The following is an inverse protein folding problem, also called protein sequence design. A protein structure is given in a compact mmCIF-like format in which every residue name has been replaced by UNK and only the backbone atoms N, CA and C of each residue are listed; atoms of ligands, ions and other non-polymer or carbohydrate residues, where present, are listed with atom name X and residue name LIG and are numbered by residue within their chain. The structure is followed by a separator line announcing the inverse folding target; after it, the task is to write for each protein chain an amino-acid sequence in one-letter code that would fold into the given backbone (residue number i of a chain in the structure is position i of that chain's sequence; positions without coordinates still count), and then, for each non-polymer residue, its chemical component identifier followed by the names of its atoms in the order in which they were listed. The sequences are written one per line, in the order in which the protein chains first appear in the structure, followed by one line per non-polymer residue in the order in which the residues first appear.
data_IF_390546573611
#
_entry.id   IF_390546573611
#
_cell.length_a   1.000
_cell.length_b   1.000
_cell.length_c   1.000
_cell.angle_alpha   90.00
_cell.angle_beta   90.00
_cell.angle_gamma   90.00
#
_symmetry.space_group_name_H-M   'P 1'
#
loop_
_entity.id
_entity.type
_entity.pdbx_description
1 polymer ?
#
# COMPACT_ATOMS: atom_id res chain seq x y z
N UNK A 1 4.25 3.05 20.25
CA UNK A 1 2.55 3.37 19.30
C UNK A 1 1.46 2.83 21.03
N UNK A 2 1.90 1.36 21.27
CA UNK A 2 0.82 0.96 21.98
C UNK A 2 1.10 1.26 23.52
N UNK A 3 1.79 1.86 24.11
CA UNK A 3 2.18 2.55 25.36
C UNK A 3 1.41 3.91 25.66
N UNK A 4 -0.33 3.84 25.46
CA UNK A 4 -0.29 5.50 26.24
C UNK A 4 -0.45 6.11 27.20
N UNK A 5 0.17 5.55 28.04
CA UNK A 5 -0.07 6.39 29.50
C UNK A 5 1.69 6.19 29.79
N UNK A 6 2.51 5.76 28.82
CA UNK A 6 4.08 6.73 29.01
C UNK A 6 4.27 7.79 28.81
N UNK A 7 5.22 8.58 29.32
CA UNK A 7 5.58 9.73 29.15
C UNK A 7 5.98 10.57 27.67
N UNK A 8 6.62 9.36 26.68
CA UNK A 8 6.89 9.48 25.19
C UNK A 8 5.11 9.52 24.67
N UNK A 9 4.62 8.68 25.02
CA UNK A 9 3.08 8.97 24.52
C UNK A 9 1.90 10.20 24.78
N UNK A 10 2.28 10.90 25.96
CA UNK A 10 1.66 11.25 26.25
C UNK A 10 2.07 12.83 25.46
N UNK A 11 3.35 12.81 24.69
CA UNK A 11 3.75 13.96 24.03
C UNK A 11 3.05 13.78 22.58
N UNK A 12 3.21 12.97 21.91
CA UNK A 12 2.57 12.46 21.21
C UNK A 12 0.50 11.68 21.11
N UNK A 13 0.29 12.38 21.92
CA UNK A 13 -1.16 11.98 22.10
C UNK A 13 -2.03 12.34 21.02
N UNK A 14 -1.74 14.10 20.59
CA UNK A 14 -2.66 14.71 19.33
C UNK A 14 -2.31 13.48 17.93
N UNK A 15 -1.49 13.43 17.74
CA UNK A 15 -0.75 12.92 16.60
C UNK A 15 -1.79 10.97 16.68
N UNK A 16 -1.19 10.71 17.81
CA UNK A 16 -1.87 9.30 18.20
C UNK A 16 -3.81 9.75 18.23
N UNK A 17 -3.98 10.34 18.19
CA UNK A 17 -5.45 10.89 18.19
C UNK A 17 -6.25 10.77 16.85
N UNK A 18 -5.15 11.71 16.02
CA UNK A 18 -6.01 11.55 14.64
C UNK A 18 -5.39 10.26 13.72
N UNK A 19 -4.39 9.30 14.02
CA UNK A 19 -4.65 8.01 13.66
C UNK A 19 -5.58 7.12 12.98
N UNK A 20 -5.72 7.16 12.00
CA UNK A 20 -7.35 6.08 11.54
C UNK A 20 -7.55 4.77 12.97
N UNK A 21 -8.78 4.98 13.25
CA UNK A 21 -9.21 4.08 14.04
C UNK A 21 -8.97 2.17 13.93
N UNK A 22 -8.51 1.54 14.67
CA UNK A 22 -9.38 0.35 13.68
C UNK A 22 -10.60 0.17 13.72
N UNK A 23 -10.92 -0.39 13.14
CA UNK A 23 -12.13 0.07 12.16
C UNK A 23 -13.17 -0.06 12.74
N UNK A 24 -14.02 0.53 12.68
CA UNK A 24 -15.68 0.94 13.35
C UNK A 24 -16.29 0.00 11.92
N UNK A 25 -15.91 -1.32 12.22
CA UNK A 25 -16.70 -2.35 11.69
C UNK A 25 -17.14 -1.69 9.70
N UNK A 26 -16.76 -1.30 9.04
CA UNK A 26 -17.21 -1.45 7.73
C UNK A 26 -15.76 -1.42 6.83
N UNK A 27 -14.26 -1.20 7.61
CA UNK A 27 -13.17 -1.18 6.55
C UNK A 27 -12.47 -2.33 7.23
N UNK A 28 -12.41 -3.24 7.76
CA UNK A 28 -11.70 -4.50 8.28
C UNK A 28 -10.40 -4.30 7.67
N UNK A 29 -9.36 -4.10 8.49
CA UNK A 29 -8.50 -4.53 7.00
C UNK A 29 -7.66 -5.45 6.96
N UNK A 30 -8.62 -6.67 6.96
CA UNK A 30 -8.44 -7.94 6.70
C UNK A 30 -9.41 -8.35 5.48
N UNK A 31 -8.45 -8.55 4.54
CA UNK A 31 -9.24 -9.25 3.25
C UNK A 31 -9.54 -10.45 3.46
N UNK A 32 -11.24 -11.03 2.74
CA UNK A 32 -11.21 -12.42 2.86
C UNK A 32 -10.91 -12.92 2.21
N UNK A 33 -10.63 -14.48 1.98
CA UNK A 33 -10.84 -14.93 0.48
C UNK A 33 -11.34 -14.83 -0.90
N UNK A 34 -12.98 -14.34 -0.24
CA UNK A 34 -13.65 -14.43 -1.39
C UNK A 34 -13.23 -12.53 -2.08
N UNK A 35 -12.59 -11.97 -1.34
CA UNK A 35 -12.18 -10.45 -1.32
C UNK A 35 -10.63 -10.78 -2.43
N UNK A 36 -9.73 -11.63 -1.68
CA UNK A 36 -8.58 -11.59 -2.65
C UNK A 36 -8.52 -12.17 -3.82
N UNK A 37 -9.59 -13.59 -4.16
CA UNK A 37 -9.86 -13.90 -5.52
C UNK A 37 -10.91 -13.21 -6.23
N UNK A 38 -11.12 -11.93 -5.76
CA UNK A 38 -11.69 -11.33 -7.05
C UNK A 38 -11.04 -10.19 -7.20
N UNK A 39 -9.66 -10.12 -6.96
CA UNK A 39 -8.68 -8.98 -7.41
C UNK A 39 -7.77 -9.81 -8.66
N UNK A 40 -8.30 -11.41 -8.52
CA UNK A 40 -7.85 -11.86 -9.57
C UNK A 40 -6.19 -12.86 -9.60
N UNK A 41 -5.28 -11.78 -8.87
CA UNK A 41 -4.26 -11.47 -8.64
C UNK A 41 -3.47 -13.11 -7.81
N UNK A 42 -3.39 -14.26 -8.15
CA UNK A 42 -2.86 -15.18 -7.13
C UNK A 42 -1.93 -14.43 -6.32
N UNK A 43 -0.80 -14.03 -6.95
CA UNK A 43 0.41 -13.84 -6.11
C UNK A 43 -0.20 -12.35 -5.31
N UNK A 44 -1.06 -11.73 -5.01
CA UNK A 44 -1.20 -10.41 -4.09
C UNK A 44 -2.14 -11.39 -2.94
N UNK A 45 -2.84 -12.46 -3.21
CA UNK A 45 -3.53 -13.43 -2.31
C UNK A 45 -2.61 -13.98 -1.96
N UNK A 46 -1.00 -15.01 -2.21
CA UNK A 46 -0.13 -15.18 -1.68
C UNK A 46 0.58 -14.90 -0.66
N UNK A 47 0.89 -13.23 -1.16
CA UNK A 47 1.65 -12.26 -0.16
C UNK A 47 0.84 -12.23 1.17
N UNK A 48 -0.13 -11.34 0.60
CA UNK A 48 -1.54 -11.12 1.54
C UNK A 48 -1.13 -12.00 2.89
N UNK A 49 -1.42 -13.49 2.62
CA UNK A 49 -1.50 -14.66 3.57
C UNK A 49 -0.11 -14.97 4.00
N UNK A 50 0.81 -14.94 3.19
CA UNK A 50 2.19 -14.80 3.82
C UNK A 50 2.19 -13.44 5.05
N UNK A 51 2.06 -12.63 4.65
CA UNK A 51 2.62 -11.12 6.37
C UNK A 51 0.81 -11.62 7.16
N UNK A 52 -0.22 -11.75 6.92
CA UNK A 52 -0.97 -12.51 7.86
C UNK A 52 -0.39 -13.43 8.81
N UNK A 53 0.07 -14.13 8.03
CA UNK A 53 0.99 -15.29 8.52
C UNK A 53 1.95 -14.97 9.55
N UNK A 54 2.83 -13.89 9.08
CA UNK A 54 3.92 -13.32 9.80
C UNK A 54 3.50 -12.82 10.94
N UNK A 55 2.27 -11.65 10.91
CA UNK A 55 2.24 -11.06 12.03
C UNK A 55 1.36 -12.19 13.14
N UNK A 56 0.74 -13.54 13.17
CA UNK A 56 0.44 -14.52 13.47
C UNK A 56 1.17 -15.30 15.11
N UNK A 57 2.73 -15.40 13.72
CA UNK A 57 3.66 -15.58 13.89
C UNK A 57 4.19 -14.80 15.12
N UNK A 58 4.32 -13.88 15.20
CA UNK A 58 5.02 -12.74 15.67
C UNK A 58 4.11 -12.68 16.92
N UNK A 59 2.70 -12.39 17.27
CA UNK A 59 2.07 -12.18 18.45
C UNK A 59 2.18 -13.48 19.15
N UNK A 60 2.35 -14.57 18.47
CA UNK A 60 2.55 -15.77 19.65
C UNK A 60 3.69 -16.22 19.79
N UNK A 61 5.00 -15.46 19.01
CA UNK A 61 6.32 -15.70 20.61
C UNK A 61 6.25 -14.42 21.22
N UNK A 62 5.70 -13.84 21.12
CA UNK A 62 5.55 -12.35 22.75
C UNK A 62 5.53 -13.15 23.66
N UNK A 63 4.54 -14.42 23.20
CA UNK A 63 3.65 -15.07 24.57
C UNK A 63 2.70 -14.20 25.63
N UNK A 64 2.40 -13.13 25.04
CA UNK A 64 1.71 -12.00 26.02
C UNK A 64 0.86 -12.94 26.84
N UNK A 65 0.49 -14.20 26.64
CA UNK A 65 -0.31 -14.76 28.09
C UNK A 65 0.62 -15.05 29.41
N UNK A 66 1.83 -15.24 29.02
CA UNK A 66 2.80 -15.64 29.66
C UNK A 66 3.21 -13.80 30.66
N UNK A 67 3.01 -13.14 29.77
CA UNK A 67 3.39 -11.57 29.89
C UNK A 67 2.19 -10.76 31.02
N UNK A 68 1.17 -11.17 30.64
CA UNK A 68 0.35 -11.11 31.63
C UNK A 68 -0.36 -11.81 33.07
N UNK A 69 0.14 -12.92 32.73
CA UNK A 69 -0.19 -13.53 34.55
C UNK A 69 1.19 -13.45 35.46
N UNK A 70 1.63 -12.52 35.03
CA UNK A 70 2.27 -11.66 36.31
C UNK A 70 4.05 -12.49 36.31
N UNK A 71 4.31 -13.35 36.01
CA UNK A 71 5.44 -13.98 35.87
C UNK A 71 6.67 -13.39 35.23
N UNK A 72 6.50 -12.13 34.27
CA UNK A 72 7.27 -10.72 34.03
C UNK A 72 7.04 -9.69 33.95
N UNK A 73 7.33 -8.48 34.75
CA UNK A 73 7.40 -7.41 34.73
C UNK A 73 6.81 -6.97 33.08
N UNK A 74 5.21 -6.34 32.74
CA UNK A 74 5.34 -5.90 31.98
C UNK A 74 5.57 -4.36 31.06
N UNK A 75 6.46 -4.33 30.57
CA UNK A 75 7.51 -3.50 30.23
C UNK A 75 6.06 -1.91 29.26
N UNK A 76 4.78 -2.27 29.24
CA UNK A 76 3.96 -1.56 28.80
C UNK A 76 3.13 -1.13 30.07
N UNK A 77 3.05 -1.53 30.91
CA UNK A 77 2.20 -1.36 32.11
C UNK A 77 1.08 -2.40 32.45
N UNK A 78 0.29 -1.99 33.80
CA UNK A 78 -0.21 -2.71 34.31
C UNK A 78 -1.78 -2.91 33.47
N UNK A 79 -2.67 -3.73 33.31
CA UNK A 79 -3.96 -3.88 32.75
C UNK A 79 -4.00 -3.72 31.71
N UNK A 80 -3.14 -3.45 30.83
CA UNK A 80 -2.95 -3.16 28.89
C UNK A 80 -2.86 -4.70 28.25
N UNK A 81 -4.42 -5.38 27.92
CA UNK A 81 -4.09 -6.38 27.07
C UNK A 81 -4.01 -6.09 25.68
N UNK A 82 -3.20 -7.29 24.97
CA UNK A 82 -2.63 -6.64 23.36
C UNK A 82 -3.40 -7.44 22.90
N UNK A 83 -4.07 -7.42 21.86
CA UNK A 83 -5.26 -7.83 20.69
C UNK A 83 -4.46 -8.37 19.70
N UNK A 84 -4.60 -9.41 19.19
CA UNK A 84 -4.05 -9.59 17.99
C UNK A 84 -3.93 -8.42 17.01
N UNK A 85 -5.53 -8.08 16.81
CA UNK A 85 -5.75 -7.33 15.56
C UNK A 85 -5.34 -5.98 15.89
N UNK A 86 -4.83 -5.57 17.38
CA UNK A 86 -4.41 -3.87 17.88
C UNK A 86 -2.68 -4.75 17.40
N UNK A 87 -2.32 -5.64 17.41
CA UNK A 87 -0.82 -5.85 16.71
C UNK A 87 -1.36 -5.32 15.06
N UNK A 88 -1.95 -5.87 14.44
CA UNK A 88 -2.28 -5.88 12.86
C UNK A 88 -2.67 -4.60 12.68
N UNK A 89 -3.71 -3.82 13.41
CA UNK A 89 -3.36 -1.88 13.32
C UNK A 89 -2.18 -1.44 13.33
N UNK A 90 -1.09 -2.14 14.49
CA UNK A 90 0.07 -1.54 14.54
C UNK A 90 0.77 -1.43 13.77
N UNK A 91 1.55 -2.85 13.18
CA UNK A 91 1.27 -3.09 11.87
C UNK A 91 1.33 -2.39 11.04
N UNK A 92 0.13 -1.90 10.36
CA UNK A 92 -0.47 -1.62 9.28
C UNK A 92 -0.28 -0.08 9.56
N UNK A 93 -0.41 0.69 10.20
CA UNK A 93 -0.30 1.87 10.91
C UNK A 93 1.72 1.78 10.31
N UNK A 94 2.60 1.55 10.78
CA UNK A 94 3.92 1.17 10.61
C UNK A 94 4.12 1.46 9.03
N UNK A 95 3.38 0.21 8.25
CA UNK A 95 3.27 0.33 6.80
C UNK A 95 3.18 0.82 6.17
N UNK A 96 2.08 1.74 6.54
CA UNK A 96 1.06 2.61 5.57
C UNK A 96 1.45 4.08 5.80
N UNK A 97 2.34 4.48 7.08
CA UNK A 97 2.89 5.60 7.24
C UNK A 97 3.90 6.26 7.77
N UNK A 98 4.82 5.15 8.11
CA UNK A 98 6.26 5.24 8.96
C UNK A 98 6.95 5.55 7.17
N UNK A 99 7.69 7.13 7.15
CA UNK A 99 8.29 7.32 6.16
C UNK A 99 9.99 6.56 6.27
N UNK A 100 10.63 6.15 5.12
CA UNK A 100 11.57 6.06 5.29
C UNK A 100 12.95 7.08 5.01
N UNK A 101 13.63 7.67 6.35
CA UNK A 101 14.38 9.13 6.02
C UNK A 101 15.31 8.94 6.18
N UNK A 102 16.75 9.79 5.91
CA UNK A 102 18.13 10.06 6.07
C UNK A 102 18.08 10.16 7.76
N UNK A 103 18.76 9.84 8.65
CA UNK A 103 19.03 10.70 9.45
C UNK A 103 20.56 11.58 9.54
N UNK A 104 20.62 12.21 10.93
CA UNK A 104 22.17 13.15 10.53
C UNK A 104 23.39 11.83 10.29
N UNK A 105 23.58 11.11 10.16
CA UNK A 105 24.45 9.80 10.26
C UNK A 105 24.30 9.18 8.55
N UNK A 106 22.90 9.56 7.89
CA UNK A 106 22.68 9.25 6.40
C UNK A 106 22.40 7.52 6.78
N UNK A 107 21.87 6.72 7.60
CA UNK A 107 21.14 5.53 7.92
C UNK A 107 19.85 6.01 7.38
N UNK A 108 19.18 4.92 6.61
CA UNK A 108 18.03 5.10 6.61
C UNK A 108 17.54 4.47 7.78
N UNK A 109 16.26 4.89 8.26
CA UNK A 109 15.56 4.79 9.45
C UNK A 109 13.96 5.02 8.84
N UNK A 110 13.02 4.34 9.33
CA UNK A 110 11.96 4.30 9.51
C UNK A 110 11.37 5.30 10.83
N UNK A 111 10.45 6.38 10.05
CA UNK A 111 9.95 7.12 11.43
C UNK A 111 8.28 7.41 10.65
N UNK A 112 7.85 7.60 12.25
CA UNK A 112 6.02 8.38 11.81
C UNK A 112 6.44 9.83 12.39
N UNK A 113 5.94 10.26 11.47
CA UNK A 113 6.61 11.67 11.08
C UNK A 113 5.24 12.87 11.83
N UNK A 114 5.03 13.03 12.26
CA UNK A 114 3.70 14.30 12.39
C UNK A 114 3.68 15.04 11.46
N UNK A 115 2.52 15.23 11.16
CA UNK A 115 1.57 15.98 10.06
C UNK A 115 2.15 14.89 8.76
N UNK A 116 3.68 15.01 8.49
CA UNK A 116 4.16 14.77 7.66
C UNK A 116 3.37 13.41 6.91
N UNK A 117 2.92 12.31 7.98
CA UNK A 117 2.70 11.14 7.56
C UNK A 117 0.96 11.06 7.09
N UNK A 118 0.06 12.76 7.15
CA UNK A 118 -1.02 12.97 6.85
C UNK A 118 -0.91 13.39 5.30
N UNK A 119 0.12 13.45 4.69
CA UNK A 119 0.23 14.07 3.47
C UNK A 119 -0.36 12.71 2.27
N UNK A 120 -1.15 12.67 1.52
CA UNK A 120 -1.18 11.97 0.84
C UNK A 120 -0.44 11.28 -0.76
N UNK A 121 -0.34 10.38 -1.39
CA UNK A 121 0.43 10.02 -2.68
C UNK A 121 0.19 10.43 -3.78
N UNK A 122 1.18 10.76 -4.41
CA UNK A 122 0.90 10.69 -5.82
C UNK A 122 2.02 10.45 -6.84
N UNK A 123 2.09 9.44 -7.69
CA UNK A 123 3.20 9.50 -8.66
C UNK A 123 3.59 10.67 -9.42
N UNK A 124 2.32 11.58 -9.88
CA UNK A 124 2.43 12.79 -10.20
C UNK A 124 3.44 13.65 -9.19
N UNK A 125 3.00 13.59 -8.14
CA UNK A 125 3.53 14.61 -6.84
C UNK A 125 5.24 15.11 -7.44
N UNK A 126 5.66 16.29 -7.47
CA UNK A 126 6.81 16.99 -7.35
C UNK A 126 7.15 17.20 -6.26
N UNK A 127 6.63 17.39 -5.43
CA UNK A 127 6.81 17.53 -3.94
C UNK A 127 8.05 16.67 -3.17
N UNK A 128 9.35 17.21 -2.55
CA UNK A 128 9.90 16.02 -2.39
C UNK A 128 9.98 16.97 -0.70
N UNK A 129 10.57 15.52 -0.07
CA UNK A 129 10.95 15.24 1.32
C UNK A 129 12.19 15.64 1.69
N UNK A 130 12.56 16.36 2.08
CA UNK A 130 14.12 16.80 2.92
C UNK A 130 14.52 16.56 3.86
N UNK A 131 15.77 16.20 4.31
CA UNK A 131 16.21 16.28 5.72
C UNK A 131 16.79 17.49 5.68
N UNK A 132 16.89 18.48 6.53
CA UNK A 132 17.78 20.02 6.60
C UNK A 132 17.84 20.50 7.81
N UNK A 133 19.05 20.50 8.30
CA UNK A 133 19.37 20.81 9.38
C UNK A 133 18.43 20.42 10.71
N UNK A 134 18.49 19.23 11.28
CA UNK A 134 17.37 18.76 12.19
C UNK A 134 16.04 18.55 11.99
N UNK A 135 15.72 19.03 10.77
CA UNK A 135 14.16 19.22 10.75
C UNK A 135 13.69 18.56 9.07
N UNK A 136 12.95 17.49 9.01
CA UNK A 136 12.23 17.44 8.09
C UNK A 136 11.37 18.05 7.24
N UNK A 137 10.83 18.98 5.95
CA UNK A 137 10.73 19.49 5.38
C UNK A 137 10.10 18.86 4.27
N UNK A 138 9.07 19.41 3.94
CA UNK A 138 8.45 19.12 2.28
C UNK A 138 8.40 20.79 1.65
N UNK A 139 9.25 20.25 0.64
CA UNK A 139 9.43 21.37 -0.50
C UNK A 139 8.71 21.39 -1.49
N UNK A 140 7.93 22.18 -1.64
CA UNK A 140 6.99 22.35 -3.09
C UNK A 140 7.98 22.30 -4.15
N UNK A 141 7.86 20.82 -5.69
CA UNK A 141 8.24 21.32 -6.31
C UNK A 141 7.79 22.04 -7.68
N UNK A 142 6.52 22.86 -7.56
CA UNK A 142 5.58 23.30 -8.10
C UNK A 142 4.98 24.11 -7.07
N UNK A 143 3.61 25.51 -8.31
CA UNK A 143 2.91 26.44 -7.55
C UNK A 143 1.66 25.39 -7.32
N UNK A 144 1.66 25.89 -6.12
CA UNK A 144 0.43 25.24 -5.27
C UNK A 144 -0.54 26.36 -5.12
N UNK A 145 -2.22 25.97 -5.26
CA UNK A 145 -2.84 26.59 -5.74
C UNK A 145 -4.06 26.45 -4.24
N UNK A 146 -4.43 27.80 -3.60
CA UNK A 146 -5.26 27.61 -2.70
C UNK A 146 -6.69 26.79 -2.60
N UNK A 147 -6.31 25.84 -1.67
CA UNK A 147 -7.47 24.91 -1.83
C UNK A 147 -6.92 23.75 -2.73
N UNK A 148 -5.85 23.29 -3.41
CA UNK A 148 -5.22 22.11 -3.76
C UNK A 148 -5.05 21.68 -2.82
N UNK A 149 -4.85 19.77 -2.47
CA UNK A 149 -4.21 19.32 -1.86
C UNK A 149 -2.88 19.00 -2.26
N UNK A 150 -2.01 18.99 -1.53
CA UNK A 150 -0.64 18.71 -1.30
C UNK A 150 0.10 17.37 -1.28
N UNK A 151 0.87 16.71 -2.55
CA UNK A 151 1.08 15.51 -2.40
C UNK A 151 2.57 14.77 -2.34
N UNK A 152 3.12 14.02 -1.95
CA UNK A 152 4.15 13.27 -2.02
C UNK A 152 4.24 11.87 -2.68
N UNK A 153 5.36 11.88 -3.20
CA UNK A 153 5.95 10.20 -3.68
C UNK A 153 5.98 9.58 -2.38
N UNK A 154 5.51 8.48 -2.54
CA UNK A 154 5.64 7.40 -1.51
C UNK A 154 7.01 6.14 -1.76
N UNK A 155 7.51 5.50 -0.34
CA UNK A 155 9.19 4.96 -1.22
C UNK A 155 9.72 5.69 -2.35
N UNK A 156 10.11 5.21 -3.14
CA UNK A 156 10.52 5.72 -4.25
C UNK A 156 10.42 6.09 -5.24
N UNK A 157 8.82 6.14 -5.34
CA UNK A 157 7.92 6.60 -6.46
C UNK A 157 7.85 5.67 -7.36
N UNK A 158 8.29 4.64 -7.41
CA UNK A 158 8.13 3.67 -7.85
C UNK A 158 7.16 1.73 -7.63
N UNK A 159 6.26 2.66 -7.01
CA UNK A 159 5.06 2.00 -6.23
C UNK A 159 4.14 1.79 -7.14
N UNK A 160 3.83 0.27 -6.98
CA UNK A 160 2.58 -0.49 -8.59
C UNK A 160 1.43 -0.42 -7.37
N UNK A 161 0.33 -0.55 -8.33
CA UNK A 161 -1.21 -0.63 -7.02
C UNK A 161 -1.30 -1.99 -6.48
N UNK A 162 -0.38 -2.81 -6.57
CA UNK A 162 -0.06 -3.80 -6.24
C UNK A 162 0.71 -3.87 -4.70
N UNK A 163 1.54 -3.21 -4.59
CA UNK A 163 1.99 -2.38 -3.56
C UNK A 163 1.35 -1.79 -2.98
N UNK A 164 0.53 -0.47 -3.96
CA UNK A 164 -0.55 0.39 -3.04
C UNK A 164 -1.31 -0.35 -2.19
N UNK A 165 -2.25 -1.52 -2.98
CA UNK A 165 -3.02 -2.01 -2.08
C UNK A 165 -2.58 -2.95 -1.19
N UNK A 166 -2.03 -3.55 -0.79
CA UNK A 166 -0.82 -3.66 0.11
C UNK A 166 -0.60 -3.02 1.65
N UNK A 167 -0.19 -2.49 1.07
CA UNK A 167 0.70 -1.25 1.98
C UNK A 167 -0.37 -0.16 2.51
N UNK A 168 -0.81 0.10 1.29
CA UNK A 168 -1.74 1.53 1.71
C UNK A 168 -3.28 1.61 1.50
N UNK A 169 -3.47 0.54 1.55
CA UNK A 169 -5.16 0.21 0.79
C UNK A 169 -5.96 0.84 0.09
N UNK A 170 -5.03 1.58 -1.14
CA UNK A 170 -5.58 2.31 -1.82
C UNK A 170 -5.12 1.90 -2.87
N UNK A 171 -5.69 2.28 -4.32
CA UNK A 171 -5.77 2.24 -6.19
C UNK A 171 -5.36 3.62 -6.19
N UNK A 172 -4.05 3.74 -6.98
CA UNK A 172 -4.21 4.76 -7.94
C UNK A 172 -4.17 5.18 -9.19
N UNK A 173 -5.30 5.59 -9.94
CA UNK A 173 -5.74 6.08 -11.38
C UNK A 173 -4.45 6.24 -12.22
N UNK A 174 -4.34 5.81 -13.42
CA UNK A 174 -3.23 5.75 -14.36
C UNK A 174 -1.99 5.76 -13.68
N UNK A 175 -1.81 5.02 -12.71
CA UNK A 175 -0.08 4.55 -12.57
C UNK A 175 0.53 4.17 -13.46
N UNK A 176 1.84 4.46 -13.74
CA UNK A 176 2.52 4.16 -14.77
C UNK A 176 3.67 2.95 -14.22
N UNK A 177 3.43 2.78 -12.68
CA UNK A 177 4.23 2.42 -12.30
C UNK A 177 3.62 0.57 -12.56
N UNK A 178 2.10 0.23 -12.73
CA UNK A 178 1.68 -0.75 -12.96
C UNK A 178 2.28 -1.63 -14.28
N UNK A 179 2.48 -0.44 -15.46
CA UNK A 179 2.50 -1.32 -16.39
C UNK A 179 4.07 -1.73 -16.32
N UNK A 180 4.97 -1.17 -15.85
CA UNK A 180 6.71 -1.78 -15.57
C UNK A 180 6.36 -3.32 -14.77
N UNK A 181 5.45 -3.35 -13.87
CA UNK A 181 4.90 -4.12 -12.76
C UNK A 181 5.03 -5.51 -13.42
N UNK A 182 3.70 -5.17 -14.23
CA UNK A 182 3.38 -5.91 -15.55
C UNK A 182 4.68 -6.69 -16.38
N UNK A 183 5.06 -5.78 -16.99
CA UNK A 183 6.50 -6.49 -17.61
C UNK A 183 8.01 -6.70 -16.98
N UNK A 184 7.77 -6.71 -15.41
CA UNK A 184 8.67 -7.22 -14.53
C UNK A 184 9.91 -6.75 -14.10
N UNK A 185 10.18 -5.67 -15.05
CA UNK A 185 10.87 -4.34 -15.07
C UNK A 185 11.75 -5.45 -16.07
N UNK A 186 11.42 -5.90 -16.88
CA UNK A 186 12.26 -6.37 -17.81
C UNK A 186 12.04 -5.53 -19.07
N UNK A 187 11.30 -5.04 -19.68
CA UNK A 187 11.29 -4.28 -21.12
C UNK A 187 12.52 -3.96 -21.30
N UNK A 188 13.10 -2.98 -20.44
CA UNK A 188 14.54 -2.31 -20.70
C UNK A 188 15.98 -3.73 -21.06
N UNK A 189 15.54 -4.66 -20.99
CA UNK A 189 16.77 -5.59 -20.73
C UNK A 189 16.04 -7.02 -21.23
N UNK A 190 14.93 -6.85 -22.58
CA UNK A 190 14.59 -7.50 -22.96
C UNK A 190 15.16 -7.86 -24.22
N UNK A 191 15.79 -9.27 -24.64
CA UNK A 191 16.28 -9.53 -25.92
C UNK A 191 15.26 -9.19 -26.87
N UNK A 192 16.19 -8.93 -27.90
CA UNK A 192 15.46 -8.63 -29.44
C UNK A 192 14.99 -10.19 -29.85
N UNK A 193 13.52 -10.22 -29.90
CA UNK A 193 12.51 -11.22 -30.17
C UNK A 193 12.21 -11.92 -29.32
N UNK A 194 12.24 -11.33 -28.25
CA UNK A 194 11.27 -12.13 -26.79
C UNK A 194 9.86 -11.47 -26.46
N UNK A 195 10.30 -10.16 -26.75
CA UNK A 195 8.70 -9.13 -27.12
C UNK A 195 7.50 -10.12 -27.64
N UNK A 196 7.64 -11.04 -28.93
CA UNK A 196 6.29 -12.01 -29.01
C UNK A 196 5.70 -12.55 -27.74
N UNK A 197 6.56 -13.59 -27.09
CA UNK A 197 6.36 -14.51 -26.07
C UNK A 197 6.30 -13.67 -24.96
N UNK A 198 6.92 -12.77 -24.72
CA UNK A 198 5.82 -11.37 -23.22
C UNK A 198 4.81 -11.32 -23.93
N UNK A 199 4.57 -10.86 -25.04
CA UNK A 199 3.17 -10.47 -25.51
C UNK A 199 2.07 -11.40 -25.78
N UNK A 200 2.65 -12.94 -26.22
CA UNK A 200 1.56 -13.81 -25.41
C UNK A 200 1.02 -14.13 -24.68
N UNK A 201 2.02 -13.78 -23.06
CA UNK A 201 2.02 -14.29 -22.27
C UNK A 201 0.75 -13.13 -21.48
N UNK A 202 1.50 -11.80 -22.00
CA UNK A 202 0.48 -10.45 -21.25
C UNK A 202 -1.46 -10.84 -22.26
N UNK A 203 -1.63 -11.02 -23.12
CA UNK A 203 -2.51 -11.63 -24.02
C UNK A 203 -3.31 -13.07 -23.17
N UNK A 204 -2.69 -13.95 -23.42
CA UNK A 204 -3.45 -14.95 -22.41
C UNK A 204 -4.12 -14.38 -20.59
N UNK A 205 -3.05 -13.76 -20.22
CA UNK A 205 -3.48 -13.27 -18.91
C UNK A 205 -4.95 -12.39 -19.23
N UNK A 206 -4.96 -11.42 -19.76
CA UNK A 206 -6.02 -10.54 -20.35
C UNK A 206 -7.06 -11.24 -20.55
N UNK A 207 -6.79 -12.31 -21.62
CA UNK A 207 -8.13 -13.17 -21.77
C UNK A 207 -8.84 -13.99 -20.98
N UNK A 208 -7.52 -14.28 -19.81
CA UNK A 208 -8.03 -15.42 -18.78
C UNK A 208 -8.75 -14.41 -17.25
N UNK A 209 -8.93 -13.29 -17.59
CA UNK A 209 -9.82 -12.32 -16.67
C UNK A 209 -11.39 -12.92 -16.61
N UNK A 210 -11.75 -13.25 -15.15
CA UNK A 210 -13.11 -13.61 -15.27
C UNK A 210 -14.23 -11.95 -15.23
N UNK A 211 -13.78 -11.27 -14.67
CA UNK A 211 -14.50 -10.08 -14.12
C UNK A 211 -14.68 -9.11 -15.45
N UNK A 212 -15.61 -8.70 -15.79
CA UNK A 212 -16.29 -7.68 -17.06
C UNK A 212 -16.00 -6.55 -16.55
N UNK A 213 -15.08 -5.91 -17.74
CA UNK A 213 -14.83 -3.80 -17.61
C UNK A 213 -15.96 -3.41 -17.17
N UNK A 214 -17.11 -3.74 -17.58
CA UNK A 214 -18.45 -3.02 -17.63
C UNK A 214 -19.53 -3.37 -16.38
N UNK A 215 -18.92 -4.87 -14.85
CA UNK A 215 -18.78 -5.28 -13.94
C UNK A 215 -18.50 -4.18 -12.99
N UNK A 216 -16.94 -4.26 -13.31
CA UNK A 216 -16.23 -2.79 -12.57
C UNK A 216 -16.45 -1.57 -12.89
N UNK A 217 -16.73 -1.05 -14.07
CA UNK A 217 -17.54 0.52 -14.21
C UNK A 217 -19.04 0.52 -13.53
N UNK A 218 -19.64 -0.37 -13.53
CA UNK A 218 -21.03 -0.42 -12.35
C UNK A 218 -20.61 -0.49 -11.13
N UNK A 219 -19.52 -0.92 -10.93
CA UNK A 219 -19.44 -0.87 -9.39
C UNK A 219 -19.14 0.74 -8.90
N UNK A 220 -17.93 1.17 -9.74
CA UNK A 220 -17.27 2.14 -10.00
C UNK A 220 -18.42 3.69 -9.80
N UNK A 221 -19.27 3.90 -10.65
CA UNK A 221 -20.41 4.55 -11.09
C UNK A 221 -21.03 4.48 -9.92
N UNK A 222 -21.42 3.63 -9.21
CA UNK A 222 -22.51 3.29 -8.13
C UNK A 222 -21.83 2.72 -6.88
N UNK A 223 -20.43 3.38 -6.15
CA UNK A 223 -19.69 3.55 -5.73
C UNK A 223 -20.39 3.14 -4.04
N UNK A 224 -21.18 4.21 -3.52
CA UNK A 224 -22.52 4.63 -2.62
C UNK A 224 -23.32 3.15 -2.40
N UNK A 225 -23.42 2.45 -3.51
CA UNK A 225 -24.30 0.65 -2.89
C UNK A 225 -23.46 -0.14 -3.01
N UNK A 226 -22.01 -0.08 -2.72
CA UNK A 226 -20.67 -1.34 -2.60
C UNK A 226 -20.12 -1.07 -1.76
N UNK A 227 -19.69 -2.42 -0.49
CA UNK A 227 -18.58 -2.03 0.02
C UNK A 227 -17.21 -1.38 -0.16
N UNK A 228 -16.59 -0.77 0.59
CA UNK A 228 -15.54 -0.10 0.53
C UNK A 228 -14.39 -1.00 -0.43
N UNK A 229 -14.58 -1.76 0.12
CA UNK A 229 -13.66 -3.36 -0.21
C UNK A 229 -13.61 -3.90 -2.09
N UNK A 230 -15.04 -4.22 -2.10
CA UNK A 230 -16.06 -3.85 -3.63
C UNK A 230 -15.28 -2.99 -4.48
N UNK A 231 -15.86 -1.65 -4.29
CA UNK A 231 -15.12 -0.97 -4.51
C UNK A 231 -13.70 -0.76 -4.99
N UNK A 232 -12.57 -0.73 -4.18
CA UNK A 232 -11.01 -0.78 -4.03
C UNK A 232 -10.56 -2.24 -4.99
N UNK A 233 -11.43 -3.16 -5.10
CA UNK A 233 -11.36 -4.05 -5.54
C UNK A 233 -11.51 -4.20 -6.91
N UNK A 234 -12.20 -3.59 -7.35
CA UNK A 234 -13.12 -3.43 -8.91
C UNK A 234 -12.31 -2.29 -9.57
N UNK A 235 -11.56 -0.94 -8.56
CA UNK A 235 -11.05 0.46 -8.70
C UNK A 235 -9.36 -0.44 -9.36
N UNK A 236 -8.61 -1.79 -8.74
CA UNK A 236 -7.68 -2.30 -8.80
C UNK A 236 -7.74 -3.00 -10.18
N UNK A 237 -9.03 -3.90 -10.01
CA UNK A 237 -9.25 -4.73 -11.66
C UNK A 237 -9.04 -3.82 -12.78
N UNK A 238 -9.99 -2.61 -12.47
CA UNK A 238 -9.74 -1.40 -13.67
C UNK A 238 -8.58 -1.16 -14.24
N UNK A 239 -7.37 -0.82 -13.15
CA UNK A 239 -6.36 -0.18 -13.63
C UNK A 239 -5.37 -1.35 -14.01
N UNK A 240 -5.36 -2.61 -13.33
CA UNK A 240 -4.68 -3.91 -13.57
C UNK A 240 -4.51 -4.11 -15.17
N UNK A 241 -5.84 -4.24 -15.83
CA UNK A 241 -6.16 -4.08 -16.83
C UNK A 241 -5.49 -2.96 -18.19
N UNK A 242 -5.65 -2.20 -17.80
CA UNK A 242 -5.24 -0.46 -18.42
C UNK A 242 -3.63 -0.86 -18.56
N UNK A 243 -3.27 -1.17 -17.36
CA UNK A 243 -1.60 -1.39 -17.48
C UNK A 243 -1.25 -2.73 -18.22
N UNK A 244 -1.87 -3.83 -18.26
CA UNK A 244 -1.56 -4.67 -19.23
C UNK A 244 -1.87 -4.57 -20.62
N UNK A 245 -3.15 -4.12 -20.87
CA UNK A 245 -3.66 -3.93 -22.24
C UNK A 245 -2.21 -2.26 -22.69
N UNK A 246 -1.43 -1.46 -22.36
CA UNK A 246 -1.25 -0.87 -22.42
C UNK A 246 0.30 -1.05 -22.52
N UNK A 247 0.65 -2.45 -22.01
CA UNK A 247 1.92 -3.22 -22.17
C UNK A 247 1.69 -3.88 -23.09
N UNK A 248 0.15 -4.60 -23.39
CA UNK A 248 0.63 -5.35 -24.68
C UNK A 248 0.93 -4.31 -26.03
N UNK A 249 0.31 -3.38 -26.08
CA UNK A 249 0.30 -1.97 -27.19
C UNK A 249 1.70 -2.24 -27.53
N UNK A 250 2.60 -1.42 -25.99
CA UNK A 250 3.88 -1.21 -26.01
C UNK A 250 4.81 -2.51 -27.01
N UNK A 251 4.15 -3.70 -26.44
CA UNK A 251 5.17 -4.96 -26.50
C UNK A 251 4.68 -5.37 -28.72
N UNK A 252 3.99 -4.73 -29.10
CA UNK A 252 3.19 -4.81 -30.39
C UNK A 252 3.88 -3.95 -30.72
N UNK A 253 4.61 -2.99 -30.68
CA UNK A 253 4.99 -1.65 -31.48
C UNK A 253 6.35 -2.22 -31.51
N UNK A 254 6.88 -2.63 -30.22
CA UNK A 254 8.39 -3.35 -30.40
C UNK A 254 8.90 -4.50 -31.27
N UNK A 255 7.81 -5.35 -31.22
CA UNK A 255 7.82 -6.44 -32.07
C UNK A 255 7.28 -6.19 -33.84
N UNK A 256 7.20 -5.03 -34.21
CA UNK A 256 6.57 -4.22 -35.53
C UNK A 256 5.31 -5.04 -35.86
N UNK A 257 4.79 -5.29 -34.40
CA UNK A 257 3.40 -6.06 -34.87
C UNK A 257 1.96 -4.71 -35.13
N UNK A 258 2.72 -3.75 -34.92
CA UNK A 258 1.43 -2.53 -35.17
C UNK A 258 0.64 -2.12 -36.27
N UNK A 259 -0.16 -2.47 -36.88
CA UNK A 259 -0.95 -2.20 -38.03
C UNK A 259 -0.47 -0.52 -38.34
#
# INVERSE_FOLDING_TARGET
MMQEDSQPAQFFKPMLAVLPKEPDNKDSLVFSDAELDSLEQPEIKSEYRRREAQIDRSYEKFNFDAMYSGDMENPMGDGIKYSKDALRWGVFIIVSRALGVQNQDRELVKLLIPFIDMINHSNKALNELKFKKDSYNVIAGAKIEAGEEVFIRYGDGNLTNSQLLLDYRFVETDNENDQRGVLGGTLSKLKPGKEAVLLSSVEARLNSLKASPEEDDKILAKSESYTPKQVLCAQFRTEHRKAMESAAEELRRRAGLSA
#
